data_IF_437875815265
#
_entry.id   IF_437875815265
#
_cell.length_a   1.000
_cell.length_b   1.000
_cell.length_c   1.000
_cell.angle_alpha   90.00
_cell.angle_beta   90.00
_cell.angle_gamma   90.00
#
_symmetry.space_group_name_H-M   'P 1'
#
loop_
_entity.id
_entity.type
_entity.pdbx_description
1 polymer ?
#
# COMPACT_ATOMS: atom_id res chain seq x y z
N UNK A 1 16.53 5.93 11.80
CA UNK A 1 17.00 6.37 10.07
C UNK A 1 16.28 7.41 10.22
N UNK A 2 14.88 6.97 9.60
CA UNK A 2 14.00 7.89 8.66
C UNK A 2 13.92 9.20 9.69
N UNK A 3 13.72 8.89 11.33
CA UNK A 3 13.45 9.73 12.25
C UNK A 3 14.53 10.15 12.92
N UNK A 4 15.87 10.03 12.48
CA UNK A 4 16.86 11.25 12.76
C UNK A 4 16.78 12.29 11.46
N UNK A 5 16.37 11.86 9.97
CA UNK A 5 16.37 12.74 9.10
C UNK A 5 15.10 13.63 8.94
N UNK A 6 14.31 12.96 9.86
CA UNK A 6 13.04 13.94 10.49
C UNK A 6 13.26 14.72 11.73
N UNK A 7 14.32 14.29 12.18
CA UNK A 7 14.70 15.90 13.14
C UNK A 7 15.93 16.33 12.52
N UNK A 8 15.93 16.42 10.83
CA UNK A 8 16.93 17.54 10.85
C UNK A 8 18.59 17.02 10.90
N UNK A 9 19.03 15.58 10.92
CA UNK A 9 20.20 15.05 10.82
C UNK A 9 20.62 15.00 9.15
N UNK A 10 21.38 15.44 8.50
CA UNK A 10 21.68 15.54 6.97
C UNK A 10 21.87 13.14 6.73
N UNK A 11 21.22 13.05 5.73
CA UNK A 11 21.16 11.49 5.45
C UNK A 11 23.00 11.27 5.03
N UNK A 12 23.81 11.73 4.95
CA UNK A 12 24.84 11.17 4.83
C UNK A 12 25.62 10.86 6.72
N UNK A 13 24.99 11.97 7.90
CA UNK A 13 25.69 11.58 9.34
C UNK A 13 24.52 9.82 9.40
N UNK A 14 22.62 9.89 9.01
CA UNK A 14 22.23 9.00 9.34
C UNK A 14 23.03 7.52 8.52
N UNK A 15 23.27 7.86 7.13
CA UNK A 15 23.57 6.37 6.34
C UNK A 15 24.78 6.04 7.38
N UNK A 16 26.18 6.89 7.88
CA UNK A 16 27.26 6.52 8.82
C UNK A 16 26.75 5.90 9.78
N UNK A 17 26.20 6.57 10.94
CA UNK A 17 25.53 6.13 12.51
C UNK A 17 24.67 4.71 12.13
N UNK A 18 24.16 4.30 10.92
CA UNK A 18 23.35 3.13 10.60
C UNK A 18 24.22 1.92 9.62
N UNK A 19 25.30 2.27 9.52
CA UNK A 19 26.16 1.32 8.41
C UNK A 19 25.73 0.89 7.09
N UNK A 20 25.01 1.90 6.43
CA UNK A 20 24.19 1.57 5.23
C UNK A 20 24.63 2.85 4.18
N UNK A 21 24.52 2.73 2.70
CA UNK A 21 24.81 3.70 1.80
C UNK A 21 24.08 4.29 1.88
N UNK A 22 24.47 6.10 1.58
CA UNK A 22 23.71 7.37 1.47
C UNK A 22 22.42 6.96 0.44
N UNK A 23 23.01 6.48 -0.51
CA UNK A 23 21.68 6.49 -1.49
C UNK A 23 20.57 5.38 -1.08
N UNK A 24 21.59 4.29 0.07
CA UNK A 24 19.78 3.88 0.47
C UNK A 24 18.97 4.13 1.28
N UNK A 25 19.46 5.41 2.06
CA UNK A 25 19.12 6.48 2.88
C UNK A 25 17.86 7.06 2.11
N UNK A 26 18.35 7.40 0.73
CA UNK A 26 18.08 8.87 0.29
C UNK A 26 16.76 7.97 -0.39
N UNK A 27 16.72 6.97 -1.15
CA UNK A 27 15.45 6.08 -1.62
C UNK A 27 14.59 5.77 -0.60
N UNK A 28 14.89 5.23 0.79
CA UNK A 28 14.12 5.03 2.00
C UNK A 28 13.54 6.37 2.27
N UNK A 29 13.96 7.26 2.75
CA UNK A 29 13.48 8.83 2.65
C UNK A 29 12.43 9.35 1.65
N UNK A 30 12.42 8.82 0.11
CA UNK A 30 11.60 9.46 -1.08
C UNK A 30 10.71 8.95 -0.93
N UNK A 31 10.68 7.22 -1.06
CA UNK A 31 9.89 6.61 -0.54
C UNK A 31 8.66 6.58 0.59
N UNK A 32 9.49 6.89 1.78
CA UNK A 32 8.03 7.51 2.54
C UNK A 32 7.38 8.84 2.67
N UNK A 33 8.42 9.87 1.55
CA UNK A 33 7.55 10.84 1.21
C UNK A 33 6.47 10.58 0.10
N UNK A 34 7.07 9.57 -0.81
CA UNK A 34 5.63 9.16 -1.89
C UNK A 34 4.66 8.80 -1.77
N UNK A 35 4.29 8.41 -0.37
CA UNK A 35 2.66 7.87 0.48
C UNK A 35 2.79 6.35 0.02
N UNK A 36 1.51 5.96 -0.03
CA UNK A 36 1.23 4.28 -0.45
C UNK A 36 1.38 3.55 -1.20
N UNK A 37 2.13 2.54 -1.42
CA UNK A 37 2.57 1.91 -2.53
C UNK A 37 1.84 1.85 -3.74
N UNK A 38 2.01 2.27 -4.91
CA UNK A 38 1.81 2.17 -5.81
C UNK A 38 1.57 0.21 -6.27
N UNK A 39 0.04 -0.05 -6.70
CA UNK A 39 0.14 -1.42 -6.92
C UNK A 39 1.04 -2.31 -7.58
N UNK A 40 1.21 -3.71 -7.87
CA UNK A 40 2.21 -4.05 -8.98
C UNK A 40 2.35 -3.39 -10.05
N UNK A 41 1.78 -2.78 -10.71
CA UNK A 41 1.46 -1.67 -12.44
C UNK A 41 2.42 -0.60 -11.77
N UNK A 42 2.31 -0.02 -11.34
CA UNK A 42 2.49 1.32 -10.55
C UNK A 42 0.96 2.04 -11.03
N UNK A 43 -0.05 1.40 -10.91
CA UNK A 43 -1.20 2.30 -11.52
C UNK A 43 -1.50 2.59 -9.63
N UNK A 44 -2.44 3.82 -9.36
CA UNK A 44 -2.66 4.02 -7.83
C UNK A 44 -3.74 3.23 -7.90
N UNK A 45 -3.50 3.09 -6.19
CA UNK A 45 -4.80 1.97 -5.95
C UNK A 45 -6.29 2.76 -5.90
N UNK A 46 -7.01 2.06 -6.65
CA UNK A 46 -8.70 2.74 -6.88
C UNK A 46 -9.60 3.09 -5.55
N UNK A 47 -9.61 3.89 -5.36
CA UNK A 47 -9.88 5.22 -4.13
C UNK A 47 -11.35 4.18 -3.37
N UNK A 48 -11.86 3.31 -3.85
CA UNK A 48 -13.34 2.76 -4.07
C UNK A 48 -12.64 1.27 -2.98
N UNK A 49 -11.31 1.04 -3.44
CA UNK A 49 -11.09 -0.92 -2.98
C UNK A 49 -11.47 -0.73 -1.32
N UNK A 50 -11.35 0.06 -0.66
CA UNK A 50 -11.16 0.25 0.85
C UNK A 50 -12.49 0.02 1.14
N UNK A 51 -13.52 0.89 0.66
CA UNK A 51 -14.89 0.44 0.84
C UNK A 51 -15.47 -0.25 0.62
N UNK A 52 -15.02 -1.54 -0.57
CA UNK A 52 -15.29 -2.56 -1.31
C UNK A 52 -14.58 -3.56 -0.07
N UNK A 53 -13.39 -3.68 0.73
CA UNK A 53 -13.36 -4.46 1.45
C UNK A 53 -13.93 -4.39 2.46
N UNK A 54 -14.62 -3.28 3.10
CA UNK A 54 -15.25 -3.02 4.80
C UNK A 54 -16.30 -3.82 4.21
N UNK A 55 -17.42 -3.36 3.16
CA UNK A 55 -18.50 -3.80 2.84
C UNK A 55 -18.39 -5.64 2.76
N UNK A 56 -17.20 -6.05 2.37
CA UNK A 56 -16.72 -7.79 2.76
C UNK A 56 -16.89 -8.15 3.79
N UNK A 57 -15.77 -7.12 4.61
CA UNK A 57 -15.62 -7.54 6.10
C UNK A 57 -17.16 -7.60 7.02
N UNK A 58 -17.74 -6.75 6.62
CA UNK A 58 -19.62 -6.83 6.79
C UNK A 58 -20.25 -7.93 5.89
N UNK A 59 -19.60 -8.65 5.12
CA UNK A 59 -20.41 -9.70 5.14
C UNK A 59 -21.31 -9.66 3.79
N UNK A 60 -21.25 -8.73 3.12
CA UNK A 60 -22.08 -8.00 1.61
C UNK A 60 -21.44 -9.11 0.28
N UNK A 61 -22.54 -9.07 -0.18
CA UNK A 61 -21.64 -9.87 -1.65
C UNK A 61 -21.13 -8.80 -2.19
N UNK A 62 -19.93 -9.72 -3.11
CA UNK A 62 -19.40 -9.01 -4.09
C UNK A 62 -19.79 -7.78 -4.94
N UNK A 63 -20.94 -8.40 -5.96
CA UNK A 63 -22.33 -7.88 -6.44
C UNK A 63 -22.71 -6.11 -5.80
N UNK A 64 -23.32 -6.72 -4.38
CA UNK A 64 -23.49 -5.46 -3.80
C UNK A 64 -22.44 -4.61 -3.46
N UNK A 65 -21.31 -4.93 -2.69
CA UNK A 65 -19.80 -4.00 -2.70
C UNK A 65 -19.86 -3.14 -3.95
N UNK A 66 -19.80 -4.29 -5.22
CA UNK A 66 -19.09 -3.44 -6.52
C UNK A 66 -20.36 -2.44 -6.80
N UNK A 67 -21.43 -2.46 -6.63
CA UNK A 67 -22.69 -1.38 -6.72
C UNK A 67 -22.24 -0.33 -6.23
N UNK A 68 -21.96 -0.81 -4.69
CA UNK A 68 -21.97 0.58 -3.85
C UNK A 68 -20.49 1.35 -3.96
N UNK A 69 -20.05 0.81 -4.66
CA UNK A 69 -18.54 1.49 -5.12
C UNK A 69 -18.85 2.17 -6.45
N UNK A 70 -19.65 1.86 -6.77
CA UNK A 70 -19.56 1.95 -8.73
C UNK A 70 -19.08 1.44 -9.36
N UNK A 71 -18.43 0.13 -9.67
CA UNK A 71 -17.28 -0.56 -10.34
C UNK A 71 -18.59 -1.65 -10.82
N UNK A 72 -17.76 -1.75 -12.13
CA UNK A 72 -18.53 -3.10 -12.50
C UNK A 72 -18.36 -4.60 -11.92
N UNK A 73 -19.36 -5.37 -11.65
CA UNK A 73 -19.57 -6.96 -11.13
C UNK A 73 -17.80 -7.61 -11.57
N UNK A 74 -16.83 -7.43 -12.70
CA UNK A 74 -16.47 -8.50 -13.39
C UNK A 74 -14.99 -7.77 -12.02
N UNK A 75 -15.09 -6.33 -12.06
CA UNK A 75 -14.11 -5.82 -11.48
C UNK A 75 -14.34 -6.25 -9.89
N UNK A 76 -15.06 -5.82 -9.65
CA UNK A 76 -15.35 -7.00 -7.91
C UNK A 76 -15.28 -8.35 -8.04
N UNK A 77 -15.22 -9.05 -8.78
CA UNK A 77 -14.33 -10.27 -8.59
C UNK A 77 -13.25 -10.75 -8.63
N UNK A 78 -12.79 -9.76 -9.69
CA UNK A 78 -11.10 -9.83 -9.96
C UNK A 78 -10.58 -9.43 -8.38
N UNK A 79 -11.29 -8.21 -7.62
CA UNK A 79 -11.07 -7.67 -6.21
C UNK A 79 -10.96 -8.78 -5.28
N UNK A 80 -11.94 -9.14 -5.35
CA UNK A 80 -12.41 -10.42 -4.69
C UNK A 80 -11.26 -11.89 -4.43
N UNK A 81 -10.82 -12.24 -5.89
CA UNK A 81 -9.62 -12.94 -6.01
C UNK A 81 -8.68 -12.68 -5.54
N UNK A 82 -8.14 -11.11 -6.18
CA UNK A 82 -6.91 -10.83 -5.12
C UNK A 82 -7.20 -10.37 -3.66
N UNK A 83 -8.52 -10.65 -3.37
CA UNK A 83 -8.70 -10.28 -1.58
C UNK A 83 -8.15 -12.05 -1.00
N UNK A 84 -8.87 -13.02 -1.77
CA UNK A 84 -8.18 -14.39 -1.19
C UNK A 84 -7.01 -14.75 -1.95
N UNK A 85 -6.55 -13.98 -2.81
CA UNK A 85 -5.37 -14.55 -3.05
C UNK A 85 -4.04 -13.77 -2.01
N UNK A 86 -4.32 -12.67 -1.86
CA UNK A 86 -3.41 -11.65 -0.80
C UNK A 86 -3.64 -12.18 0.42
N UNK A 87 -4.80 -12.18 0.95
CA UNK A 87 -5.04 -13.53 2.49
C UNK A 87 -3.74 -14.23 2.45
N UNK A 88 -3.72 -14.96 1.46
CA UNK A 88 -2.77 -16.50 1.35
C UNK A 88 -1.21 -15.81 1.78
N UNK A 89 -1.09 -14.48 1.47
CA UNK A 89 0.45 -14.14 1.86
C UNK A 89 0.58 -13.20 3.64
N UNK A 90 -0.72 -13.11 3.91
CA UNK A 90 -0.64 -12.76 5.83
C UNK A 90 -0.10 -13.43 6.66
N UNK A 91 1.12 -14.36 6.49
CA UNK A 91 1.66 -15.09 7.36
C UNK A 91 2.90 -15.08 7.21
N UNK A 92 3.88 -14.20 7.82
CA UNK A 92 4.93 -14.65 8.45
C UNK A 92 5.69 -13.12 9.05
#
# INVERSE_FOLDING_TARGET
>A
MIALVKLGVSTRKAAAACGVSPSTVDRWVSQSRAGKPHGANGRPRHPGREKFHQLREEGRSVRAAAAVVGVSSMSGYKWDTEMRAGGACQIK
#
